data_IF_055435996197
#
_entry.id   IF_055435996197
#
_cell.length_a   1.000
_cell.length_b   1.000
_cell.length_c   1.000
_cell.angle_alpha   90.00
_cell.angle_beta   90.00
_cell.angle_gamma   90.00
#
_symmetry.space_group_name_H-M   'P 1'
#
loop_
_entity.id
_entity.type
_entity.pdbx_description
1 polymer ?
#
# COMPACT_ATOMS: atom_id res chain seq x y z
N UNK A 1 -20.87 22.30 9.59
CA UNK A 1 -20.06 21.20 10.15
C UNK A 1 -18.71 20.99 8.87
N UNK A 2 -17.76 21.23 9.28
CA UNK A 2 -16.59 20.92 8.08
C UNK A 2 -16.10 19.99 8.42
N UNK A 3 -16.03 18.36 8.73
CA UNK A 3 -15.09 18.00 9.12
C UNK A 3 -13.95 17.49 7.84
N UNK A 4 -12.71 18.35 8.18
CA UNK A 4 -11.88 18.05 6.89
C UNK A 4 -10.76 16.99 7.98
N UNK A 5 -11.15 15.74 7.43
CA UNK A 5 -10.09 14.76 7.45
C UNK A 5 -8.96 14.58 6.25
N UNK A 6 -8.42 15.62 6.48
CA UNK A 6 -6.81 15.47 6.01
C UNK A 6 -5.88 14.47 6.95
N UNK A 7 -6.18 13.04 6.30
CA UNK A 7 -4.93 12.36 5.84
C UNK A 7 -4.95 11.91 4.77
N UNK A 8 -3.87 13.14 3.83
CA UNK A 8 -3.39 12.96 2.90
C UNK A 8 -2.48 12.77 2.47
N UNK A 9 -1.14 11.81 3.32
CA UNK A 9 -0.18 11.63 3.28
C UNK A 9 0.74 10.97 2.35
N UNK A 10 1.06 11.87 1.51
CA UNK A 10 1.54 11.46 0.07
C UNK A 10 2.84 10.75 0.45
N UNK A 11 2.65 10.04 -0.20
CA UNK A 11 4.17 8.87 -0.06
C UNK A 11 5.50 9.84 -1.16
N UNK A 12 6.12 10.90 -0.10
CA UNK A 12 7.21 10.76 -1.08
C UNK A 12 8.08 10.09 -1.07
N UNK A 13 8.48 9.37 -2.66
CA UNK A 13 9.18 9.70 -3.11
C UNK A 13 10.45 10.30 -2.64
N UNK A 14 11.53 9.92 -2.22
CA UNK A 14 12.73 10.89 -1.85
C UNK A 14 13.17 11.27 -3.05
N UNK A 15 12.37 12.73 -3.97
CA UNK A 15 12.40 13.57 -4.93
C UNK A 15 13.08 14.44 -4.95
N UNK A 16 13.76 15.17 -4.29
CA UNK A 16 14.33 16.15 -3.97
C UNK A 16 13.17 17.15 -3.26
N UNK A 17 13.06 17.31 -2.21
CA UNK A 17 13.23 18.28 -1.29
C UNK A 17 14.74 18.79 -0.89
N UNK A 18 14.96 19.99 -1.21
CA UNK A 18 15.86 20.72 -1.30
C UNK A 18 15.43 21.17 -0.11
N UNK A 19 16.19 21.06 1.34
CA UNK A 19 16.06 21.74 2.61
C UNK A 19 17.72 20.62 3.12
N UNK A 20 18.47 21.59 3.05
CA UNK A 20 19.89 21.56 3.94
C UNK A 20 20.30 20.09 4.92
N UNK A 21 21.45 19.95 4.14
CA UNK A 21 22.45 18.88 4.74
C UNK A 21 22.49 17.68 4.91
N UNK A 22 23.27 17.03 3.90
CA UNK A 22 23.52 15.36 3.94
C UNK A 22 22.74 14.37 3.32
N UNK A 23 22.91 13.80 2.49
CA UNK A 23 22.47 12.77 1.74
C UNK A 23 21.49 12.99 1.43
N UNK A 24 21.17 13.13 -0.05
CA UNK A 24 19.51 12.72 -0.67
C UNK A 24 19.44 11.28 -0.90
N UNK A 25 20.06 10.50 0.16
CA UNK A 25 20.03 9.04 -0.31
C UNK A 25 18.84 8.08 0.13
N UNK A 26 17.85 7.46 -0.43
CA UNK A 26 17.02 7.07 0.04
C UNK A 26 17.72 6.05 1.19
N UNK A 27 17.19 5.92 2.32
CA UNK A 27 17.26 4.97 3.93
C UNK A 27 17.00 3.75 3.21
N UNK A 28 18.33 2.92 3.82
CA UNK A 28 17.97 1.08 3.46
C UNK A 28 18.02 0.77 4.99
N UNK A 29 17.68 1.53 6.43
CA UNK A 29 17.64 0.97 7.40
C UNK A 29 16.27 0.74 7.87
N UNK A 30 15.63 -0.82 8.15
CA UNK A 30 14.68 -1.21 8.13
C UNK A 30 13.56 -0.88 9.22
N UNK A 31 13.72 0.12 9.88
CA UNK A 31 13.03 0.78 10.91
C UNK A 31 12.50 1.87 9.87
N UNK A 32 12.83 2.19 8.66
CA UNK A 32 11.92 2.90 7.50
C UNK A 32 11.41 2.56 6.62
N UNK A 33 11.56 1.13 6.25
CA UNK A 33 10.93 -0.22 5.37
C UNK A 33 9.20 -0.56 6.10
N UNK A 34 8.07 -0.18 5.24
CA UNK A 34 7.04 -0.95 5.19
C UNK A 34 6.67 -2.09 4.54
N UNK A 35 6.68 -3.32 4.92
CA UNK A 35 6.22 -4.37 3.81
C UNK A 35 4.58 -4.54 3.38
N UNK A 36 4.46 -4.55 2.15
CA UNK A 36 3.21 -4.47 1.75
C UNK A 36 3.31 -5.50 0.73
N UNK A 37 2.36 -6.53 0.78
CA UNK A 37 2.51 -7.75 -0.21
C UNK A 37 3.71 -8.51 -0.76
N UNK A 38 5.06 -8.66 0.20
CA UNK A 38 5.75 -9.09 0.00
C UNK A 38 6.93 -8.38 -0.39
N UNK A 39 6.44 -7.11 -0.10
CA UNK A 39 7.58 -5.58 -1.42
C UNK A 39 7.74 -4.78 -0.16
N UNK A 40 9.03 -4.49 -0.08
CA UNK A 40 9.86 -3.74 1.31
C UNK A 40 9.41 -2.54 0.76
N UNK A 41 9.14 -1.34 1.08
CA UNK A 41 8.98 0.14 0.61
C UNK A 41 9.85 0.91 1.69
N UNK A 42 10.19 1.66 0.95
CA UNK A 42 11.39 2.58 2.00
C UNK A 42 11.07 4.00 2.27
N UNK A 43 10.22 4.32 3.13
CA UNK A 43 10.35 5.92 3.49
C UNK A 43 11.35 6.91 3.58
N UNK A 44 11.46 7.71 3.91
CA UNK A 44 12.77 9.16 3.97
C UNK A 44 12.50 8.93 5.50
N UNK A 45 11.64 8.73 6.35
CA UNK A 45 11.88 8.51 7.67
C UNK A 45 10.97 7.35 8.34
N UNK A 46 11.14 7.26 9.45
CA UNK A 46 10.25 6.10 10.14
C UNK A 46 8.58 5.90 10.25
N UNK A 47 8.02 5.12 9.97
CA UNK A 47 6.77 5.71 9.92
C UNK A 47 6.03 3.93 10.23
N UNK A 48 5.23 4.37 11.06
CA UNK A 48 4.04 3.02 11.22
C UNK A 48 2.94 3.10 10.87
N UNK A 49 2.16 3.11 9.78
CA UNK A 49 0.85 3.27 9.75
C UNK A 49 0.22 2.40 10.30
N UNK A 50 -1.02 2.99 10.71
CA UNK A 50 -2.26 1.93 11.28
C UNK A 50 -2.46 0.65 10.47
N UNK A 51 -3.28 -0.16 11.49
CA UNK A 51 -4.46 -1.26 10.44
C UNK A 51 -5.26 -0.52 9.99
N UNK A 52 -5.82 -1.28 8.54
CA UNK A 52 -6.79 -0.78 8.37
C UNK A 52 -7.69 -1.74 8.87
N UNK A 53 -9.08 -1.35 8.81
CA UNK A 53 -10.49 -1.70 8.80
C UNK A 53 -10.77 -2.57 7.41
N UNK A 54 -11.87 -3.33 7.52
CA UNK A 54 -12.45 -4.37 6.39
C UNK A 54 -13.12 -3.45 5.43
N UNK A 55 -12.43 -3.22 4.15
CA UNK A 55 -13.47 -2.58 3.27
C UNK A 55 -12.47 -1.15 3.33
N UNK A 56 -11.72 -1.24 3.90
CA UNK A 56 -10.89 0.37 4.43
C UNK A 56 -9.29 0.37 2.67
N UNK A 57 -8.97 1.36 2.24
CA UNK A 57 -7.89 1.64 1.05
C UNK A 57 -6.58 1.32 1.95
N UNK A 58 -5.87 0.05 1.90
CA UNK A 58 -4.34 0.05 2.34
C UNK A 58 -3.28 1.08 1.63
N UNK A 59 -3.54 1.07 0.15
CA UNK A 59 -2.50 1.37 -0.67
C UNK A 59 -3.43 1.69 -1.97
N UNK A 60 -2.37 2.85 -2.38
CA UNK A 60 -3.05 3.56 -4.09
C UNK A 60 -1.72 3.35 -4.59
N UNK A 61 -1.33 2.90 -5.90
CA UNK A 61 -0.64 3.01 -7.26
C UNK A 61 -1.39 4.02 -8.42
N UNK A 62 -0.39 4.87 -8.04
CA UNK A 62 -0.60 5.56 -9.84
C UNK A 62 0.85 5.87 -10.27
N UNK A 63 0.58 5.36 -11.68
CA UNK A 63 1.62 5.44 -12.37
C UNK A 63 3.11 4.82 -11.92
N UNK A 64 4.14 5.52 -11.13
CA UNK A 64 5.61 5.13 -10.23
C UNK A 64 5.17 5.75 -9.34
N UNK A 65 4.19 6.26 -8.38
CA UNK A 65 4.32 6.55 -6.69
C UNK A 65 2.93 6.04 -6.28
N UNK A 66 3.56 4.76 -5.55
CA UNK A 66 2.79 4.15 -4.27
C UNK A 66 2.29 4.77 -2.85
N UNK A 67 1.59 5.25 -2.11
CA UNK A 67 0.92 5.58 -1.44
C UNK A 67 0.58 4.61 -0.63
N UNK A 68 0.44 4.71 0.58
CA UNK A 68 0.35 3.69 1.72
C UNK A 68 -0.07 4.44 3.13
N UNK A 69 -1.73 3.89 3.28
CA UNK A 69 -2.08 4.46 3.88
C UNK A 69 -2.39 3.73 5.47
N UNK A 70 -2.85 2.20 5.21
CA UNK A 70 -2.39 1.92 6.33
C UNK A 70 -2.15 0.14 5.94
N UNK A 71 -1.69 -0.61 7.11
CA UNK A 71 -1.63 -2.26 6.82
C UNK A 71 -2.82 -2.84 7.10
N UNK A 72 -2.76 -4.29 6.11
CA UNK A 72 -3.96 -5.12 6.12
C UNK A 72 -3.16 -5.97 7.84
N UNK A 73 -4.29 -6.32 8.69
CA UNK A 73 -4.53 -7.67 9.77
C UNK A 73 -4.10 -8.51 8.51
N UNK A 74 -3.24 -9.72 9.48
CA UNK A 74 -2.22 -10.92 8.57
C UNK A 74 -3.74 -12.36 8.11
N UNK A 75 -4.52 -11.75 8.91
CA UNK A 75 -5.94 -12.52 8.52
C UNK A 75 -7.22 -12.21 7.60
N UNK A 76 -6.20 -10.73 7.35
CA UNK A 76 -7.21 -10.47 6.26
C UNK A 76 -6.39 -10.27 4.65
N UNK A 77 -7.41 -10.15 3.58
CA UNK A 77 -6.47 -9.88 2.23
C UNK A 77 -6.52 -8.72 1.36
N UNK A 78 -5.80 -8.10 0.55
CA UNK A 78 -5.47 -7.40 -0.49
C UNK A 78 -6.07 -7.92 -1.33
N UNK A 79 -7.41 -7.23 -1.72
CA UNK A 79 -7.99 -6.74 -3.17
C UNK A 79 -7.67 -5.92 -4.13
N UNK A 80 -7.34 -6.11 -5.35
CA UNK A 80 -7.02 -4.68 -6.68
C UNK A 80 -8.14 -4.42 -6.76
N UNK A 81 -8.31 -3.04 -6.48
CA UNK A 81 -9.26 -2.23 -7.29
C UNK A 81 -9.01 -1.62 -8.44
N UNK A 82 -8.65 -1.74 -10.06
CA UNK A 82 -8.28 -0.55 -11.00
C UNK A 82 -9.62 0.49 -11.23
N UNK A 83 -8.69 1.19 -11.24
CA UNK A 83 -10.00 2.71 -11.51
C UNK A 83 -9.37 3.62 -12.93
N UNK A 84 -10.09 2.65 -13.87
CA UNK A 84 -9.72 3.51 -14.90
C UNK A 84 -9.69 4.96 -14.80
N UNK A 85 -10.55 5.40 -14.84
CA UNK A 85 -10.42 7.22 -14.69
C UNK A 85 -9.02 7.91 -14.43
N UNK A 86 -9.27 7.54 -13.18
CA UNK A 86 -7.67 8.20 -12.59
C UNK A 86 -6.37 7.43 -13.29
N UNK A 87 -6.47 6.04 -13.19
CA UNK A 87 -4.95 5.51 -13.75
C UNK A 87 -4.54 4.90 -12.73
N UNK A 88 -5.14 4.66 -11.55
CA UNK A 88 -4.79 4.36 -10.49
C UNK A 88 -5.16 2.99 -10.26
N UNK A 89 -4.52 1.97 -9.49
CA UNK A 89 -4.97 0.89 -8.84
C UNK A 89 -4.61 1.24 -7.10
N UNK A 90 -5.91 0.83 -6.58
CA UNK A 90 -6.23 0.67 -5.26
C UNK A 90 -6.09 -0.81 -4.73
N UNK A 91 -5.39 -0.97 -3.80
CA UNK A 91 -5.11 -1.99 -2.90
C UNK A 91 -6.64 -1.94 -1.48
N UNK A 92 -7.36 -2.79 -1.09
CA UNK A 92 -8.14 -2.67 -0.30
C UNK A 92 -8.28 -3.79 0.63
N UNK A 93 -8.18 -3.31 1.78
CA UNK A 93 -8.62 -4.72 2.97
C UNK A 93 -10.04 -5.87 2.90
N UNK A 94 -9.66 -6.85 2.65
CA UNK A 94 -11.62 -7.54 2.95
C UNK A 94 -10.45 -8.86 3.75
N UNK A 95 -11.74 -9.50 4.13
CA UNK A 95 -12.08 -9.99 4.97
C UNK A 95 -11.27 -11.49 4.02
N UNK A 96 -10.95 -12.69 4.82
CA UNK A 96 -10.15 -13.58 3.86
C UNK A 96 -11.34 -15.00 4.09
N UNK A 97 -12.09 -15.25 2.57
CA UNK A 97 -13.36 -16.19 2.64
C UNK A 97 -12.85 -17.37 3.48
N UNK A 98 -13.47 -17.80 4.30
CA UNK A 98 -13.29 -19.23 4.75
C UNK A 98 -13.41 -20.40 3.76
N UNK A 99 -11.82 -20.65 3.00
CA UNK A 99 -12.54 -21.64 2.02
C UNK A 99 -13.59 -23.14 2.78
N UNK A 100 -13.86 -23.57 2.52
CA UNK A 100 -14.59 -25.16 2.92
C UNK A 100 -13.57 -26.03 2.45
N UNK A 101 -13.99 -27.22 2.92
CA UNK A 101 -12.79 -28.44 3.10
C UNK A 101 -12.25 -29.27 1.97
N UNK A 102 -12.95 -28.81 0.41
CA UNK A 102 -12.88 -29.19 -0.56
C UNK A 102 -12.89 -28.23 -1.58
N UNK A 103 -12.61 -26.56 -1.51
CA UNK A 103 -12.71 -25.90 -1.97
C UNK A 103 -11.18 -25.51 -2.26
N UNK A 104 -10.64 -24.87 -3.82
CA UNK A 104 -8.88 -24.24 -4.14
C UNK A 104 -9.29 -23.12 -3.91
N UNK A 105 -8.77 -22.58 -2.65
CA UNK A 105 -8.33 -21.15 -2.52
C UNK A 105 -7.20 -20.90 -2.68
N UNK A 106 -6.64 -19.88 -3.91
CA UNK A 106 -5.41 -19.40 -4.27
C UNK A 106 -5.65 -19.46 -5.69
N UNK A 107 -5.87 -18.42 -6.69
CA UNK A 107 -6.08 -18.30 -8.15
C UNK A 107 -4.71 -17.42 -7.52
N UNK A 108 -3.22 -18.22 -8.09
CA UNK A 108 -2.08 -17.68 -8.57
C UNK A 108 -2.39 -16.60 -9.73
N UNK A 109 -2.21 -15.32 -10.12
CA UNK A 109 -2.65 -14.43 -11.44
C UNK A 109 -2.27 -15.02 -12.31
N UNK A 110 -3.06 -15.64 -13.15
CA UNK A 110 -3.15 -16.07 -14.51
C UNK A 110 -3.16 -14.94 -15.78
N UNK A 111 -1.58 -14.16 -15.41
CA UNK A 111 -2.09 -13.27 -16.92
C UNK A 111 -0.89 -13.80 -17.34
N UNK A 112 -1.35 -14.77 -18.70
CA UNK A 112 -0.68 -15.66 -19.49
C UNK A 112 -1.55 -15.65 -20.79
N UNK A 113 -1.94 -14.95 -21.36
CA UNK A 113 -2.74 -15.31 -22.26
C UNK A 113 -1.61 -14.65 -23.75
N UNK A 114 -1.30 -15.48 -24.23
CA UNK A 114 -0.68 -15.47 -25.65
C UNK A 114 -0.59 -14.30 -26.34
#
# INVERSE_FOLDING_TARGET
MRIQRDIGDQLVSCRNRVHTETNNVCPENPENGIELRGILYQFCQPRQPPMCEVGEIAAEVKSLQTSIHCICPEDMLYIKRSLPASKATQYICMEKPICQAEEICGTGDASGTK
#
